data_IF_563750071219
#
_entry.id   IF_563750071219
#
_cell.length_a   1.000
_cell.length_b   1.000
_cell.length_c   1.000
_cell.angle_alpha   90.00
_cell.angle_beta   90.00
_cell.angle_gamma   90.00
#
_symmetry.space_group_name_H-M   'P 1'
#
loop_
_entity.id
_entity.type
_entity.pdbx_description
1 polymer ?
#
# COMPACT_ATOMS: atom_id res chain seq x y z
N UNK A 1 -17.11 -56.66 4.59
CA UNK A 1 -17.52 -55.67 5.66
C UNK A 1 -16.63 -55.02 6.23
N UNK A 2 -15.98 -54.16 5.00
CA UNK A 2 -14.75 -53.54 5.83
C UNK A 2 -15.21 -51.81 6.44
N UNK A 3 -14.61 -51.76 7.68
CA UNK A 3 -14.87 -51.06 8.37
C UNK A 3 -14.25 -49.39 7.51
N UNK A 4 -15.02 -48.27 7.58
CA UNK A 4 -15.04 -46.94 6.92
C UNK A 4 -13.45 -46.51 7.84
N UNK A 5 -12.81 -45.86 6.99
CA UNK A 5 -11.98 -45.45 7.65
C UNK A 5 -12.55 -43.84 8.25
N UNK A 6 -11.48 -43.85 9.31
CA UNK A 6 -12.32 -42.63 10.52
C UNK A 6 -11.82 -41.48 9.65
N UNK A 7 -12.23 -40.63 9.53
CA UNK A 7 -12.34 -38.96 8.99
C UNK A 7 -11.79 -38.40 10.12
N UNK A 8 -10.16 -37.53 10.02
CA UNK A 8 -9.50 -36.94 10.96
C UNK A 8 -10.48 -35.91 10.90
N UNK A 9 -10.95 -35.31 11.88
CA UNK A 9 -11.38 -34.21 12.51
C UNK A 9 -10.14 -33.19 12.82
N UNK A 10 -9.92 -32.48 11.73
CA UNK A 10 -8.56 -31.82 11.78
C UNK A 10 -9.38 -30.80 12.91
N UNK A 11 -8.95 -30.54 14.27
CA UNK A 11 -9.01 -29.86 15.79
C UNK A 11 -8.67 -28.77 15.34
N UNK A 12 -9.53 -27.73 14.89
CA UNK A 12 -9.37 -26.23 15.07
C UNK A 12 -8.21 -25.45 16.28
N UNK A 13 -6.75 -25.25 15.93
CA UNK A 13 -5.76 -25.07 16.97
C UNK A 13 -6.49 -23.69 17.54
N UNK A 14 -7.22 -23.50 18.26
CA UNK A 14 -7.85 -21.96 19.29
C UNK A 14 -6.35 -21.29 20.58
N UNK A 15 -5.20 -22.31 20.58
CA UNK A 15 -4.66 -21.79 21.47
C UNK A 15 -4.47 -20.62 21.42
N UNK A 16 -4.59 -19.68 22.49
CA UNK A 16 -3.93 -18.06 22.37
C UNK A 16 -4.37 -17.38 21.50
N UNK A 17 -5.20 -17.86 21.09
CA UNK A 17 -6.56 -16.91 19.60
C UNK A 17 -5.98 -15.85 19.71
N UNK A 18 -6.77 -15.03 20.99
CA UNK A 18 -6.37 -13.39 21.29
C UNK A 18 -5.11 -12.93 21.30
N UNK A 19 -4.12 -13.66 21.76
CA UNK A 19 -2.32 -12.76 21.86
C UNK A 19 -2.44 -13.14 20.25
N UNK A 20 -2.67 -14.36 19.31
CA UNK A 20 -2.36 -13.88 18.22
C UNK A 20 -3.10 -13.10 17.47
N UNK A 21 -4.11 -12.82 17.44
CA UNK A 21 -4.55 -11.57 17.03
C UNK A 21 -3.91 -10.15 17.58
N UNK A 22 -3.55 -10.23 18.85
CA UNK A 22 -2.76 -8.96 19.50
C UNK A 22 -1.37 -9.06 18.70
N UNK A 23 -0.88 -10.23 18.11
CA UNK A 23 0.63 -9.79 17.38
C UNK A 23 0.47 -9.97 16.29
N UNK A 24 -0.45 -9.96 15.66
CA UNK A 24 -1.32 -9.40 14.06
C UNK A 24 -1.06 -7.92 14.21
N UNK A 25 -1.67 -7.27 14.91
CA UNK A 25 -2.09 -6.43 15.21
C UNK A 25 -0.61 -5.40 15.96
N UNK A 26 -0.02 -5.90 16.58
CA UNK A 26 1.21 -5.33 16.92
C UNK A 26 2.30 -5.39 15.43
N UNK A 27 2.37 -6.40 14.65
CA UNK A 27 3.44 -6.33 13.66
C UNK A 27 2.63 -5.48 12.67
N UNK A 28 1.47 -5.51 12.19
CA UNK A 28 0.47 -4.50 11.61
C UNK A 28 0.78 -3.05 11.89
N UNK A 29 0.45 -2.56 13.35
CA UNK A 29 0.57 -1.43 13.87
C UNK A 29 2.53 -0.81 13.69
N UNK A 30 3.30 -1.87 13.61
CA UNK A 30 4.96 -1.54 13.81
C UNK A 30 5.11 -0.94 12.35
N UNK A 31 4.80 -1.51 11.83
CA UNK A 31 5.11 -1.77 9.78
C UNK A 31 4.76 -0.40 9.51
N UNK A 32 3.54 -0.41 9.98
CA UNK A 32 2.20 1.19 10.01
C UNK A 32 2.82 2.62 10.42
N UNK A 33 3.46 2.48 11.77
CA UNK A 33 4.34 3.43 12.65
C UNK A 33 5.28 4.05 11.67
N UNK A 34 6.58 2.65 10.77
CA UNK A 34 7.91 3.13 10.90
C UNK A 34 7.48 3.95 8.95
N UNK A 35 6.76 3.42 8.21
CA UNK A 35 6.05 3.75 7.11
C UNK A 35 5.73 5.01 7.00
N UNK A 36 4.36 4.93 7.76
CA UNK A 36 3.43 6.19 7.50
C UNK A 36 4.04 7.64 7.36
N UNK A 37 5.31 8.06 8.08
CA UNK A 37 5.63 9.60 8.18
C UNK A 37 5.82 9.76 6.22
N UNK A 38 6.98 9.15 6.17
CA UNK A 38 7.36 9.20 4.81
C UNK A 38 6.44 9.01 3.75
N UNK A 39 5.33 8.11 3.95
CA UNK A 39 4.58 8.28 3.07
C UNK A 39 3.63 9.55 2.76
N UNK A 40 3.04 9.79 4.21
CA UNK A 40 2.32 10.73 4.15
C UNK A 40 2.89 11.95 3.75
N UNK A 41 4.03 12.24 3.63
CA UNK A 41 4.85 13.79 2.90
C UNK A 41 4.94 13.45 1.58
N UNK A 42 5.02 12.06 1.14
CA UNK A 42 4.84 11.97 -0.42
C UNK A 42 3.81 12.54 -0.63
N UNK A 43 2.53 11.51 -0.50
CA UNK A 43 1.40 11.83 -0.99
C UNK A 43 0.34 13.42 -0.81
N UNK A 44 0.73 13.57 0.34
CA UNK A 44 0.56 15.18 0.72
C UNK A 44 1.11 16.23 -0.29
N UNK A 45 2.62 15.99 -0.53
CA UNK A 45 3.22 16.21 -1.71
C UNK A 45 2.46 16.54 -3.40
N UNK A 46 1.99 15.29 -3.96
CA UNK A 46 1.69 15.13 -4.70
C UNK A 46 0.44 15.83 -5.13
N UNK A 47 -0.82 15.19 -3.81
CA UNK A 47 -2.06 16.07 -4.10
C UNK A 47 -2.01 17.44 -4.03
N UNK A 48 -0.71 18.17 -2.74
CA UNK A 48 -0.96 19.45 -3.07
C UNK A 48 -0.01 20.05 -4.17
N UNK A 49 0.61 19.36 -5.05
CA UNK A 49 1.09 20.39 -6.40
C UNK A 49 -0.15 19.71 -7.41
N UNK A 50 -1.07 18.85 -7.39
CA UNK A 50 -1.79 18.58 -8.15
C UNK A 50 -3.38 19.56 -8.05
N UNK A 51 -3.36 19.89 -7.27
CA UNK A 51 -4.26 20.78 -6.57
C UNK A 51 -3.73 22.42 -7.36
N UNK A 52 -3.00 22.67 -7.20
CA UNK A 52 -2.09 24.22 -7.21
C UNK A 52 -1.91 24.66 -6.20
N UNK A 53 -2.01 23.87 -4.82
CA UNK A 53 -1.95 24.93 -3.66
C UNK A 53 -0.65 24.88 -3.47
N UNK A 54 0.29 24.02 -3.73
CA UNK A 54 1.74 24.50 -3.12
C UNK A 54 2.57 23.41 -4.40
N UNK A 55 3.66 23.84 -4.13
CA UNK A 55 4.80 22.62 -5.09
C UNK A 55 5.12 21.32 -4.20
N UNK A 56 5.47 20.49 -4.72
CA UNK A 56 5.93 19.01 -4.64
C UNK A 56 6.89 19.29 -3.71
N UNK A 57 7.96 19.89 -4.20
CA UNK A 57 9.61 20.44 -3.46
C UNK A 57 8.72 21.38 -2.19
N UNK A 58 7.91 21.91 -2.17
CA UNK A 58 7.92 22.88 -0.73
C UNK A 58 6.87 22.03 0.21
N UNK A 59 5.92 21.28 -0.43
CA UNK A 59 5.14 20.35 0.63
C UNK A 59 5.99 19.69 1.09
N UNK A 60 6.86 18.86 0.37
CA UNK A 60 7.54 17.83 0.66
C UNK A 60 8.65 18.54 2.16
N UNK A 61 9.41 19.40 1.90
CA UNK A 61 9.70 20.99 2.79
C UNK A 61 8.96 21.07 4.27
N UNK A 62 8.22 22.08 4.17
CA UNK A 62 7.29 21.79 5.05
C UNK A 62 7.01 20.73 5.92
N UNK A 63 6.37 19.44 5.48
CA UNK A 63 6.60 18.59 5.51
C UNK A 63 7.16 17.67 6.50
N UNK A 64 8.25 17.97 6.18
CA UNK A 64 9.40 17.21 6.81
C UNK A 64 9.59 18.24 8.06
N UNK A 65 9.99 19.38 8.05
CA UNK A 65 10.17 20.36 8.99
C UNK A 65 9.25 20.62 10.18
N UNK A 66 7.74 19.86 9.93
CA UNK A 66 7.06 19.61 10.79
C UNK A 66 6.90 18.54 11.42
N UNK A 67 7.45 17.10 11.07
CA UNK A 67 7.30 16.37 11.26
C UNK A 67 8.82 16.10 12.61
N UNK A 68 9.91 16.79 12.14
CA UNK A 68 11.29 17.20 12.87
C UNK A 68 10.61 18.13 13.70
N UNK A 69 10.31 19.09 13.94
CA UNK A 69 10.36 20.37 14.95
C UNK A 69 9.19 19.63 15.82
N UNK A 70 8.08 19.27 15.15
CA UNK A 70 6.66 19.63 16.02
C UNK A 70 5.90 18.15 15.45
N UNK A 71 6.61 17.08 16.00
CA UNK A 71 6.45 15.48 15.32
C UNK A 71 4.55 15.13 16.46
N UNK A 72 4.89 15.42 17.50
CA UNK A 72 3.30 15.42 18.05
C UNK A 72 2.35 15.74 17.02
N UNK A 73 2.12 16.82 16.67
CA UNK A 73 1.30 17.25 15.49
C UNK A 73 0.76 16.48 14.16
N UNK A 74 2.24 16.20 13.82
CA UNK A 74 2.42 15.33 12.76
C UNK A 74 1.49 13.85 12.81
N UNK A 75 2.19 13.22 13.70
CA UNK A 75 1.28 12.31 14.35
C UNK A 75 -0.19 12.17 14.86
N UNK A 76 -0.39 13.23 15.21
CA UNK A 76 -1.76 13.26 15.43
C UNK A 76 -3.18 14.03 14.22
N UNK A 77 -2.48 14.09 13.41
CA UNK A 77 -2.67 15.11 11.83
C UNK A 77 -3.84 13.84 11.47
N UNK A 78 -4.74 14.46 10.94
CA UNK A 78 -5.74 13.48 9.93
C UNK A 78 -5.16 12.86 8.60
N UNK A 79 -4.27 13.38 8.07
CA UNK A 79 -3.21 12.71 6.83
C UNK A 79 -2.52 11.83 7.18
N UNK A 80 -1.59 11.74 8.78
CA UNK A 80 -1.32 10.58 9.17
C UNK A 80 -1.73 9.61 9.44
N UNK A 81 -3.12 9.68 10.29
CA UNK A 81 -4.00 8.13 10.84
C UNK A 81 -4.51 7.77 8.93
N UNK A 82 -4.79 8.46 8.74
CA UNK A 82 -5.33 7.81 7.06
C UNK A 82 -4.64 6.70 6.59
N UNK A 83 -3.20 7.73 6.55
CA UNK A 83 -2.02 6.38 5.74
C UNK A 83 -1.61 5.61 6.89
N UNK A 84 -1.50 5.81 8.43
CA UNK A 84 -1.63 4.58 9.24
C UNK A 84 -2.47 3.84 8.75
N UNK A 85 -3.50 4.04 9.02
CA UNK A 85 -4.94 2.89 8.68
C UNK A 85 -5.06 2.41 7.57
N UNK A 86 -4.03 2.87 6.16
CA UNK A 86 -4.44 1.92 4.99
C UNK A 86 -3.46 0.76 5.23
N UNK A 87 -2.02 0.88 5.86
CA UNK A 87 -0.79 0.18 6.05
C UNK A 87 -0.78 -0.84 6.82
N UNK A 88 -1.46 -0.22 8.44
CA UNK A 88 -1.81 -1.34 9.27
C UNK A 88 -3.40 -2.02 9.05
N UNK A 89 -4.34 -1.37 8.37
CA UNK A 89 -5.57 -2.27 8.35
C UNK A 89 -5.10 -3.31 6.88
N UNK A 90 -4.23 -2.60 5.65
CA UNK A 90 -4.04 -4.01 4.86
C UNK A 90 -2.55 -4.95 5.90
N UNK A 91 -1.73 -4.98 6.39
CA UNK A 91 -1.02 -5.84 7.34
C UNK A 91 -1.74 -6.81 8.01
N UNK A 92 -2.83 -6.06 9.10
CA UNK A 92 -3.58 -6.59 9.56
C UNK A 92 -4.66 -7.79 9.39
N UNK A 93 -4.81 -6.94 7.84
CA UNK A 93 -6.07 -8.27 6.80
C UNK A 93 -5.26 -9.47 6.54
N UNK A 94 -3.58 -9.49 6.04
CA UNK A 94 -2.85 -10.18 5.34
C UNK A 94 -2.76 -11.43 6.73
N UNK A 95 -2.22 -10.67 7.88
CA UNK A 95 -1.87 -11.15 8.96
C UNK A 95 -2.85 -11.95 9.80
N UNK A 96 -4.07 -11.35 9.76
CA UNK A 96 -5.30 -12.14 10.38
C UNK A 96 -5.84 -13.43 9.53
N UNK A 97 -5.50 -13.00 7.94
CA UNK A 97 -5.81 -14.71 7.29
C UNK A 97 -4.87 -15.46 7.63
N UNK A 98 -3.13 -15.52 7.88
CA UNK A 98 -2.16 -16.59 8.09
C UNK A 98 -3.07 -17.29 9.70
N UNK A 99 -3.46 -16.22 10.58
CA UNK A 99 -4.16 -16.56 11.54
C UNK A 99 -5.18 -17.48 11.60
N UNK A 100 -5.90 -16.83 10.93
CA UNK A 100 -7.34 -17.50 10.70
C UNK A 100 -7.15 -19.00 9.73
N UNK A 101 -6.47 -19.28 8.72
CA UNK A 101 -5.24 -20.35 8.68
C UNK A 101 -4.92 -21.27 9.21
N UNK A 102 -4.14 -20.90 9.96
CA UNK A 102 -3.08 -21.73 10.77
C UNK A 102 -4.39 -22.05 11.81
N UNK A 103 -5.46 -21.25 12.44
CA UNK A 103 -6.07 -21.77 13.89
C UNK A 103 -7.00 -23.27 12.90
N UNK A 104 -7.60 -23.18 11.30
CA UNK A 104 -8.46 -24.01 10.89
C UNK A 104 -7.61 -25.04 10.65
N UNK A 105 -6.55 -24.76 10.19
CA UNK A 105 -5.53 -26.37 9.49
C UNK A 105 -4.52 -26.50 10.33
N UNK A 106 -5.36 -26.13 12.11
CA UNK A 106 -3.68 -27.20 12.80
C UNK A 106 -2.65 -26.79 12.84
N UNK A 107 -2.52 -25.52 12.17
CA UNK A 107 -0.85 -25.33 11.85
C UNK A 107 -0.24 -24.67 12.67
N UNK A 108 1.27 -24.27 12.96
CA UNK A 108 2.11 -23.31 13.62
C UNK A 108 1.58 -21.83 13.46
N UNK A 109 1.39 -21.16 14.43
CA UNK A 109 0.87 -19.93 14.79
C UNK A 109 1.54 -19.12 13.54
N UNK A 110 3.39 -19.26 13.34
CA UNK A 110 4.09 -18.37 12.73
C UNK A 110 3.79 -18.83 11.16
N UNK A 111 2.92 -19.23 10.90
CA UNK A 111 2.49 -19.79 9.51
C UNK A 111 2.34 -19.01 8.71
N UNK A 112 2.80 -18.55 7.40
CA UNK A 112 2.29 -17.64 6.23
C UNK A 112 1.55 -18.66 5.59
N UNK A 113 0.33 -17.77 5.19
CA UNK A 113 0.43 -18.62 3.97
C UNK A 113 0.10 -17.70 2.59
N UNK A 114 0.50 -18.49 1.35
CA UNK A 114 0.19 -17.98 0.26
C UNK A 114 -1.30 -18.64 -1.04
N UNK A 115 -2.32 -17.79 -1.43
CA UNK A 115 -3.08 -18.60 -1.58
C UNK A 115 -4.02 -17.66 -2.27
N UNK A 116 -5.36 -17.38 -3.12
CA UNK A 116 -6.49 -17.01 -3.58
C UNK A 116 -7.36 -16.06 -2.55
N UNK A 117 -7.31 -16.85 -1.34
CA UNK A 117 -8.00 -16.02 -0.25
C UNK A 117 -7.84 -14.68 0.46
N UNK A 118 -5.87 -15.06 0.85
CA UNK A 118 -5.42 -13.68 1.38
C UNK A 118 -5.36 -12.82 0.15
N UNK A 119 -4.82 -13.31 -0.99
CA UNK A 119 -5.22 -12.67 -1.91
C UNK A 119 -6.39 -11.35 -2.08
N UNK A 120 -7.51 -11.83 -2.14
CA UNK A 120 -8.76 -11.21 -2.31
C UNK A 120 -8.43 -10.48 -1.07
N UNK A 121 -8.50 -10.94 0.15
CA UNK A 121 -8.93 -10.46 0.88
C UNK A 121 -7.65 -9.00 1.55
N UNK A 122 -6.91 -9.39 1.32
CA UNK A 122 -5.69 -8.47 1.18
C UNK A 122 -6.12 -7.05 0.53
N UNK A 123 -6.10 -7.01 -1.34
CA UNK A 123 -6.41 -6.58 -2.21
C UNK A 123 -7.24 -5.81 -2.23
N UNK A 124 -8.50 -6.76 -1.81
CA UNK A 124 -10.18 -5.98 -1.32
C UNK A 124 -9.79 -4.74 -0.64
N UNK A 125 -9.33 -5.32 1.05
CA UNK A 125 -8.90 -4.10 1.93
C UNK A 125 -8.01 -3.54 1.52
N UNK A 126 -7.12 -3.40 0.72
CA UNK A 126 -6.05 -2.52 0.52
C UNK A 126 -6.64 -1.64 -0.68
N UNK A 127 -7.74 -2.01 -1.97
CA UNK A 127 -8.35 -0.89 -2.24
C UNK A 127 -9.26 0.00 -1.61
N UNK A 128 -10.01 -0.64 -0.67
CA UNK A 128 -11.01 0.21 0.11
C UNK A 128 -10.71 1.48 0.76
N UNK A 129 -9.20 0.76 1.68
CA UNK A 129 -8.73 1.77 2.29
C UNK A 129 -7.48 2.84 1.34
N UNK A 130 -7.41 2.81 0.40
CA UNK A 130 -6.86 3.68 -0.90
C UNK A 130 -7.83 4.53 -1.12
N UNK A 131 -9.07 4.17 -1.53
CA UNK A 131 -10.09 4.97 -2.10
C UNK A 131 -10.41 5.57 -1.30
N UNK A 132 -10.46 5.15 0.08
CA UNK A 132 -11.03 6.18 1.31
C UNK A 132 -10.20 7.10 1.55
N UNK A 133 -8.65 6.91 1.26
CA UNK A 133 -7.69 7.77 1.80
C UNK A 133 -7.52 8.66 0.19
N UNK A 134 -7.12 8.05 -0.24
CA UNK A 134 -7.36 9.08 -1.61
C UNK A 134 -8.75 10.52 -1.81
N UNK A 135 -10.17 9.89 -1.67
CA UNK A 135 -11.03 10.64 -1.47
C UNK A 135 -10.85 11.52 -0.07
N UNK A 136 -10.63 11.08 0.89
CA UNK A 136 -9.98 12.27 2.21
C UNK A 136 -8.83 13.14 1.74
N UNK A 137 -8.06 12.77 0.94
CA UNK A 137 -6.77 13.79 0.68
C UNK A 137 -7.49 14.46 0.05
N UNK A 138 -8.18 14.49 -1.03
CA UNK A 138 -8.47 14.98 -2.07
C UNK A 138 -9.22 16.26 -1.68
N UNK A 139 -10.32 15.75 -0.78
CA UNK A 139 -11.22 16.94 0.01
C UNK A 139 -10.02 17.98 0.95
N UNK A 140 -9.53 16.99 1.95
CA UNK A 140 -8.60 18.10 2.46
C UNK A 140 -7.37 19.05 2.27
N UNK A 141 -6.74 18.77 0.54
CA UNK A 141 -5.93 19.54 0.10
C UNK A 141 -6.52 19.63 -1.35
N UNK A 142 -7.44 20.42 -1.44
CA UNK A 142 -8.18 21.10 -2.54
C UNK A 142 -7.75 22.05 -2.34
N UNK A 143 -7.79 22.86 -3.88
CA UNK A 143 -7.23 23.91 -4.85
C UNK A 143 -7.22 25.04 -3.95
N UNK A 144 -6.71 26.14 -3.88
CA UNK A 144 -7.03 27.17 -2.98
C UNK A 144 -8.65 28.05 -3.73
N UNK A 145 -9.03 28.65 -2.64
CA UNK A 145 -10.52 29.09 -2.79
C UNK A 145 -11.51 28.20 -2.90
N UNK A 146 -11.29 26.89 -2.86
CA UNK A 146 -12.53 25.88 -3.34
C UNK A 146 -12.53 25.02 -2.03
N UNK A 147 -14.03 25.49 -1.58
CA UNK A 147 -14.94 24.27 -0.47
C UNK A 147 -14.36 22.94 -0.85
N UNK A 148 -14.03 22.11 0.10
CA UNK A 148 -14.06 20.58 -0.05
C UNK A 148 -15.59 20.16 -0.28
N UNK A 149 -15.55 19.48 -1.79
CA UNK A 149 -17.02 19.10 -2.37
C UNK A 149 -16.91 17.41 -2.18
N UNK A 150 -17.71 16.71 -2.29
CA UNK A 150 -17.88 15.62 -2.78
C UNK A 150 -16.78 14.99 -3.89
N UNK A 151 -16.48 14.13 -3.57
CA UNK A 151 -15.54 13.29 -4.95
C UNK A 151 -16.68 13.04 -5.89
N UNK A 152 -16.34 13.28 -7.02
CA UNK A 152 -16.84 12.91 -8.77
C UNK A 152 -16.83 11.76 -8.73
N UNK A 153 -17.83 11.14 -9.27
CA UNK A 153 -17.86 9.35 -9.60
C UNK A 153 -16.68 9.03 -10.49
N UNK A 154 -16.57 10.06 -11.63
CA UNK A 154 -15.69 10.05 -12.52
C UNK A 154 -14.33 10.10 -11.97
N UNK A 155 -13.74 10.70 -10.91
CA UNK A 155 -12.91 10.67 -9.76
C UNK A 155 -12.20 9.10 -9.40
N UNK A 156 -14.10 9.03 -8.72
CA UNK A 156 -13.81 7.58 -7.75
C UNK A 156 -13.32 6.47 -8.89
N UNK A 157 -14.18 6.19 -10.24
CA UNK A 157 -13.54 5.38 -11.27
C UNK A 157 -12.29 5.40 -11.62
N UNK A 158 -11.47 6.43 -11.82
CA UNK A 158 -10.15 6.57 -12.11
C UNK A 158 -9.01 6.47 -11.16
N UNK A 159 -9.40 6.24 -9.52
CA UNK A 159 -8.81 5.57 -8.57
C UNK A 159 -8.84 4.09 -8.65
N UNK A 160 -9.97 3.72 -8.53
CA UNK A 160 -10.44 2.65 -8.72
C UNK A 160 -9.51 1.48 -9.99
N UNK A 161 -9.30 2.57 -11.62
CA UNK A 161 -8.94 2.00 -12.50
C UNK A 161 -7.34 1.80 -11.91
N UNK A 162 -6.64 3.02 -10.88
CA UNK A 162 -5.06 3.16 -11.48
C UNK A 162 -5.02 1.80 -10.21
N UNK A 163 -5.66 1.33 -9.18
CA UNK A 163 -5.43 0.50 -8.21
C UNK A 163 -5.98 -0.89 -9.23
N UNK A 164 -6.77 -0.87 -10.03
CA UNK A 164 -6.74 -2.19 -10.96
C UNK A 164 -5.58 -2.80 -11.50
N UNK A 165 -5.35 -1.50 -11.71
CA UNK A 165 -3.88 -1.95 -12.48
C UNK A 165 -2.53 -2.02 -12.07
N UNK A 166 -2.64 -1.29 -10.93
CA UNK A 166 -1.21 -1.64 -9.66
C UNK A 166 -1.53 -3.24 -9.20
N UNK A 167 -2.95 -3.70 -8.72
CA UNK A 167 -2.88 -4.83 -8.47
C UNK A 167 -2.39 -5.77 -9.83
N UNK A 168 -2.97 -5.89 -10.69
CA UNK A 168 -3.19 -6.14 -11.57
C UNK A 168 -1.94 -6.56 -12.45
N UNK A 169 -0.53 -5.56 -12.43
CA UNK A 169 0.63 -5.61 -13.00
C UNK A 169 1.41 -6.08 -11.65
N UNK A 170 0.73 -6.08 -10.16
CA UNK A 170 1.73 -6.79 -9.41
C UNK A 170 1.35 -8.40 -9.16
N UNK A 171 0.83 -9.07 -9.82
CA UNK A 171 0.52 -9.94 -9.92
C UNK A 171 0.99 -11.35 -10.94
N UNK A 172 0.55 -10.23 -12.18
CA UNK A 172 0.85 -11.15 -13.37
C UNK A 172 2.23 -10.72 -13.90
N UNK A 173 2.74 -9.64 -13.55
CA UNK A 173 4.36 -9.24 -13.89
C UNK A 173 5.69 -9.76 -13.44
N UNK A 174 5.70 -10.19 -12.07
CA UNK A 174 6.71 -10.46 -11.80
C UNK A 174 7.09 -11.99 -11.93
N UNK A 175 6.14 -13.03 -12.35
CA UNK A 175 6.45 -14.88 -13.05
C UNK A 175 7.09 -14.39 -14.36
N UNK A 176 6.83 -12.80 -15.08
CA UNK A 176 6.98 -12.82 -16.57
C UNK A 176 8.67 -12.03 -16.38
N UNK A 177 8.72 -11.29 -15.62
CA UNK A 177 9.73 -10.83 -15.32
C UNK A 177 10.88 -11.15 -15.01
N UNK A 178 10.88 -11.62 -13.90
CA UNK A 178 11.58 -12.50 -12.49
C UNK A 178 12.53 -13.30 -13.71
N UNK A 179 12.45 -14.18 -14.39
CA UNK A 179 13.28 -14.96 -15.39
C UNK A 179 13.99 -14.11 -16.06
N UNK A 180 13.54 -13.25 -16.91
CA UNK A 180 14.18 -12.09 -17.91
C UNK A 180 15.45 -11.58 -16.75
N UNK A 181 15.02 -11.04 -15.50
CA UNK A 181 15.74 -10.41 -14.87
C UNK A 181 16.76 -10.66 -14.57
N UNK A 182 16.54 -12.60 -14.43
CA UNK A 182 17.65 -13.25 -13.79
C UNK A 182 19.08 -13.43 -15.31
N UNK A 183 18.88 -13.31 -16.27
CA UNK A 183 19.62 -13.35 -17.36
C UNK A 183 20.52 -12.19 -17.84
N UNK A 184 19.98 -10.97 -17.16
CA UNK A 184 20.68 -10.09 -17.15
C UNK A 184 21.16 -9.37 -15.75
N UNK A 185 21.02 -9.97 -15.21
CA UNK A 185 21.62 -9.77 -13.72
C UNK A 185 22.84 -10.43 -13.43
N UNK A 186 24.64 -9.74 -13.35
CA UNK A 186 25.51 -10.26 -12.76
C UNK A 186 25.71 -11.11 -11.68
N UNK A 187 26.41 -12.11 -11.46
CA UNK A 187 26.60 -12.79 -10.80
C UNK A 187 26.79 -12.01 -8.99
N UNK A 188 27.72 -11.29 -8.84
CA UNK A 188 27.55 -9.89 -7.99
C UNK A 188 25.90 -9.42 -7.18
N UNK A 189 25.36 -9.19 -7.81
CA UNK A 189 24.37 -8.91 -8.10
C UNK A 189 23.31 -10.06 -7.34
N UNK A 190 23.11 -11.14 -7.75
CA UNK A 190 22.28 -12.26 -7.77
C UNK A 190 22.80 -12.40 -6.32
N UNK A 191 24.08 -12.28 -5.72
CA UNK A 191 24.08 -12.44 -4.03
C UNK A 191 23.69 -11.87 -3.50
N UNK A 192 23.00 -10.79 -3.87
CA UNK A 192 22.13 -10.00 -2.82
C UNK A 192 20.77 -9.62 -3.06
N UNK A 193 20.49 -9.61 -4.12
CA UNK A 193 18.62 -9.68 -4.45
C UNK A 193 18.49 -11.10 -5.25
N UNK A 194 17.27 -11.50 -4.76
CA UNK A 194 17.06 -12.74 -5.73
C UNK A 194 16.27 -12.20 -7.15
N UNK A 195 16.34 -12.48 -8.33
CA UNK A 195 15.40 -12.26 -9.38
C UNK A 195 13.79 -11.57 -8.98
N UNK A 196 13.42 -12.68 -8.08
CA UNK A 196 12.11 -13.07 -7.93
C UNK A 196 11.79 -11.55 -7.09
N UNK A 197 12.69 -11.18 -5.85
CA UNK A 197 12.59 -9.79 -5.17
C UNK A 197 12.38 -8.63 -6.13
N UNK A 198 13.48 -8.53 -6.63
CA UNK A 198 13.78 -7.51 -8.04
C UNK A 198 12.69 -7.56 -8.30
N UNK A 199 11.92 -8.23 -9.50
CA UNK A 199 10.72 -8.27 -9.87
C UNK A 199 9.57 -7.77 -9.36
N UNK A 200 9.44 -7.92 -7.93
CA UNK A 200 8.47 -7.69 -6.58
C UNK A 200 8.56 -6.53 -6.65
N UNK A 201 9.58 -5.50 -6.69
CA UNK A 201 9.91 -4.05 -6.60
C UNK A 201 9.85 -3.46 -7.68
N UNK A 202 10.54 -3.65 -8.77
CA UNK A 202 10.18 -3.15 -10.06
C UNK A 202 9.11 -3.07 -10.86
N UNK A 203 8.55 -4.19 -10.73
CA UNK A 203 6.39 -4.20 -11.10
C UNK A 203 5.90 -2.88 -11.01
N UNK A 204 5.55 -2.67 -9.50
CA UNK A 204 4.91 -1.62 -8.93
C UNK A 204 5.37 -0.54 -9.19
N UNK A 205 7.04 0.01 -9.35
CA UNK A 205 7.41 0.75 -9.87
C UNK A 205 7.36 0.98 -11.52
N UNK A 206 7.49 0.32 -12.14
CA UNK A 206 6.99 0.28 -13.83
C UNK A 206 5.52 0.71 -13.70
N UNK A 207 4.84 -0.01 -13.43
CA UNK A 207 3.20 0.17 -13.66
C UNK A 207 3.01 1.47 -13.11
N UNK A 208 3.88 2.19 -12.12
CA UNK A 208 3.72 3.71 -12.28
C UNK A 208 3.71 4.65 -13.05
N UNK A 209 4.22 4.41 -14.20
CA UNK A 209 4.38 4.98 -15.54
C UNK A 209 2.89 5.26 -16.35
N UNK A 210 2.33 4.15 -16.22
CA UNK A 210 0.65 4.38 -16.56
C UNK A 210 -0.04 4.59 -15.96
N UNK A 211 0.07 3.99 -14.35
CA UNK A 211 -0.90 4.56 -13.09
C UNK A 211 -1.42 6.05 -12.69
N UNK A 212 -0.06 6.80 -12.61
CA UNK A 212 0.18 8.17 -12.63
C UNK A 212 -0.55 9.10 -13.08
N UNK A 213 -0.60 9.04 -14.30
CA UNK A 213 -1.39 9.83 -15.26
C UNK A 213 -3.06 9.27 -14.95
N UNK A 214 -3.60 8.13 -14.93
CA UNK A 214 -4.73 8.02 -14.39
C UNK A 214 -5.24 8.67 -12.85
N UNK A 215 -4.41 8.73 -12.14
CA UNK A 215 -4.51 9.40 -10.47
C UNK A 215 -4.25 11.00 -10.67
N UNK A 216 -3.53 11.54 -11.77
CA UNK A 216 -3.49 13.11 -11.56
C UNK A 216 -4.52 13.43 -12.35
N UNK A 217 -5.03 12.66 -13.45
CA UNK A 217 -6.19 12.93 -13.99
C UNK A 217 -7.20 13.34 -13.06
N UNK A 218 -7.38 12.08 -12.35
CA UNK A 218 -8.46 12.06 -11.13
C UNK A 218 -8.79 13.11 -10.15
N UNK A 219 -7.43 13.50 -9.93
CA UNK A 219 -7.27 15.02 -9.03
C UNK A 219 -7.27 15.80 -10.09
N UNK A 220 -7.09 16.20 -11.24
CA UNK A 220 -7.58 17.34 -11.85
C UNK A 220 -9.18 17.24 -11.85
N UNK A 221 -9.66 16.54 -12.57
CA UNK A 221 -11.61 16.11 -12.58
C UNK A 221 -11.71 16.88 -11.14
N UNK A 222 -11.27 16.53 -10.04
CA UNK A 222 -11.58 17.80 -8.99
C UNK A 222 -11.45 18.83 -8.85
N UNK A 223 -10.05 19.03 -8.92
CA UNK A 223 -9.87 20.78 -8.30
C UNK A 223 -10.26 21.69 -9.26
N UNK A 224 -10.19 21.08 -10.99
CA UNK A 224 -10.50 21.98 -12.07
C UNK A 224 -11.74 21.57 -13.05
N UNK A 225 -13.35 21.97 -12.41
CA UNK A 225 -14.61 20.83 -12.77
C UNK A 225 -14.74 21.49 -15.07
N UNK A 226 -14.46 22.65 -14.60
CA UNK A 226 -14.92 23.63 -16.27
C UNK A 226 -13.75 23.50 -17.28
N UNK A 227 -12.47 23.10 -17.10
CA UNK A 227 -11.26 22.62 -17.42
C UNK A 227 -11.22 22.18 -18.82
N UNK A 228 -11.30 22.49 -20.27
CA UNK A 228 -11.23 21.82 -21.29
C UNK A 228 -10.31 20.62 -21.16
N UNK A 229 -10.38 19.61 -21.83
CA UNK A 229 -9.66 18.67 -21.86
C UNK A 229 -8.19 18.57 -22.26
N UNK A 230 -7.88 19.55 -23.43
CA UNK A 230 -6.50 20.11 -24.05
C UNK A 230 -5.80 20.22 -22.46
N UNK A 231 -6.03 21.49 -21.80
CA UNK A 231 -5.58 21.92 -20.45
C UNK A 231 -5.44 21.11 -19.34
N UNK A 232 -6.36 20.01 -19.44
CA UNK A 232 -6.18 18.67 -18.66
C UNK A 232 -4.92 17.82 -18.83
N UNK A 233 -4.82 17.58 -20.01
CA UNK A 233 -3.78 16.65 -20.78
C UNK A 233 -2.51 17.70 -20.34
N UNK A 234 -2.82 18.72 -20.79
CA UNK A 234 -0.91 19.84 -20.66
C UNK A 234 -0.29 19.78 -19.30
N UNK A 235 -1.81 19.92 -18.03
CA UNK A 235 -1.37 19.92 -16.78
C UNK A 235 -0.43 18.03 -16.39
N UNK A 236 -1.70 17.72 -16.68
CA UNK A 236 -1.11 16.21 -16.54
C UNK A 236 0.74 15.76 -16.86
N UNK A 237 0.15 15.95 -17.90
CA UNK A 237 2.21 15.70 -18.87
C UNK A 237 2.94 16.66 -17.77
N UNK A 238 2.77 18.02 -17.36
CA UNK A 238 3.97 18.60 -17.06
C UNK A 238 4.27 18.21 -15.16
N UNK A 239 3.20 17.55 -14.79
CA UNK A 239 2.84 17.09 -13.18
C UNK A 239 3.33 15.59 -13.31
N UNK A 240 3.34 14.46 -14.32
CA UNK A 240 3.49 13.46 -14.12
C UNK A 240 5.17 12.78 -14.01
N UNK A 241 6.20 13.67 -14.63
CA UNK A 241 7.63 12.97 -14.11
C UNK A 241 7.81 13.37 -13.12
N UNK A 242 7.47 14.06 -11.87
CA UNK A 242 7.91 14.89 -10.65
C UNK A 242 6.55 13.54 -10.00
N UNK A 243 5.60 13.51 -10.26
CA UNK A 243 4.84 12.69 -9.41
C UNK A 243 4.80 10.86 -9.44
N UNK A 244 5.35 11.05 -10.53
CA UNK A 244 6.01 9.04 -10.96
C UNK A 244 6.75 9.09 -9.91
N UNK A 245 8.00 9.99 -10.20
CA UNK A 245 9.36 9.54 -9.72
C UNK A 245 9.14 9.93 -7.81
N UNK A 246 8.20 10.55 -7.17
CA UNK A 246 7.77 10.52 -6.15
C UNK A 246 7.03 9.22 -5.59
N UNK A 247 5.87 9.01 -6.33
CA UNK A 247 5.30 7.27 -6.33
C UNK A 247 6.13 6.39 -6.82
N UNK A 248 7.17 6.34 -6.95
CA UNK A 248 8.21 5.40 -7.50
C UNK A 248 9.04 5.38 -6.14
N UNK A 249 9.40 6.30 -5.40
CA UNK A 249 10.09 6.17 -3.73
C UNK A 249 9.68 6.08 -3.10
N UNK A 250 8.19 6.25 -3.65
CA UNK A 250 7.23 5.48 -2.04
C UNK A 250 6.72 4.35 -2.02
N UNK A 251 7.41 3.16 -2.99
CA UNK A 251 7.28 1.91 -2.96
C UNK A 251 8.55 1.39 -1.81
N UNK A 252 9.80 2.46 -1.97
CA UNK A 252 10.71 1.59 -1.25
C UNK A 252 10.44 1.21 0.23
N UNK A 253 9.94 2.50 1.01
CA UNK A 253 9.35 2.35 2.46
C UNK A 253 7.96 1.28 2.52
N UNK A 254 7.43 1.44 1.86
CA UNK A 254 5.95 0.47 1.33
C UNK A 254 6.01 -1.01 1.54
N UNK A 255 7.04 -1.28 0.49
CA UNK A 255 7.15 -2.87 0.28
C UNK A 255 8.44 -3.03 0.80
N UNK A 256 9.67 -2.64 1.19
CA UNK A 256 10.58 -2.77 1.51
C UNK A 256 10.47 -2.57 3.27
N UNK A 257 10.96 -1.81 4.07
CA UNK A 257 10.54 -1.48 5.15
C UNK A 257 9.29 -1.83 6.23
N UNK A 258 8.26 -1.43 5.48
CA UNK A 258 7.13 -1.65 5.99
C UNK A 258 6.81 -3.73 6.30
N UNK A 259 7.38 -3.91 4.85
CA UNK A 259 6.82 -5.80 4.72
C UNK A 259 8.07 -6.66 5.37
N UNK A 260 8.82 -6.32 5.44
CA UNK A 260 9.99 -6.73 6.65
C UNK A 260 9.63 -6.68 8.04
N UNK A 261 9.10 -5.54 8.44
CA UNK A 261 9.29 -5.42 9.56
C UNK A 261 7.90 -5.85 10.32
N UNK A 262 6.55 -5.99 9.70
CA UNK A 262 5.51 -6.75 9.74
C UNK A 262 5.83 -8.16 9.99
N UNK A 263 6.62 -8.45 8.62
CA UNK A 263 7.00 -10.55 8.85
C UNK A 263 7.86 -10.46 9.94
N UNK A 264 8.73 -9.97 10.47
CA UNK A 264 9.75 -10.15 11.53
C UNK A 264 9.44 -9.78 12.81
N UNK A 265 8.31 -8.91 12.73
CA UNK A 265 7.43 -8.82 14.23
C UNK A 265 6.49 -9.68 14.63
N UNK A 266 5.59 -10.15 13.21
CA UNK A 266 5.16 -11.18 13.50
C UNK A 266 5.16 -12.60 13.61
N UNK A 267 6.28 -13.06 12.80
CA UNK A 267 6.94 -14.30 13.17
C UNK A 267 7.40 -14.25 14.46
N UNK A 268 8.17 -13.32 15.55
CA UNK A 268 9.09 -13.17 16.56
C UNK A 268 8.14 -13.40 17.62
N UNK A 269 7.04 -12.87 17.70
CA UNK A 269 5.55 -13.03 18.12
C UNK A 269 4.91 -14.00 18.59
N UNK A 270 4.95 -14.81 17.40
CA UNK A 270 3.74 -15.69 17.26
C UNK A 270 4.52 -16.81 17.50
N UNK A 271 6.00 -17.16 17.35
CA UNK A 271 6.90 -18.14 17.77
C UNK A 271 7.23 -18.09 18.94
N UNK A 272 7.02 -17.00 20.10
CA UNK A 272 6.57 -17.27 21.82
C UNK A 272 5.28 -17.50 22.06
N UNK A 273 4.22 -17.75 21.05
CA UNK A 273 2.91 -18.35 21.10
C UNK A 273 2.59 -19.86 20.94
N UNK A 274 4.02 -20.09 20.70
CA UNK A 274 3.48 -21.72 20.13
C UNK A 274 4.17 -22.34 21.03
#
# INVERSE_FOLDING_TARGET
>A
MEPIGKTSTSSCNTQNLGLRVGADFAAAASAGVLVAPIITIIDRGIIENASGRNTLGASLKSSLKELLLRPHRFLVSKPFALIFSLYCGTYMTANSIDTASSTLRAQPASRTTAGLPKFVATSSSNLALCLYKDNRFTQMFSAPGSAPRAVPAATFVLFTLRDCLTIFASFNLPPIIAPHLSRYMGESVKGYVSSASAAQFLTPAAVQLFSTPVHLLGLDLYNRENAMWQARAGKVARDWAKSCLARIFRIVPAFGVGGVVNMNVRKGLMEKLE
#
